data_IF_945387391030
#
_entry.id   IF_945387391030
#
_cell.length_a   1.000
_cell.length_b   1.000
_cell.length_c   1.000
_cell.angle_alpha   90.00
_cell.angle_beta   90.00
_cell.angle_gamma   90.00
#
_symmetry.space_group_name_H-M   'P 1'
#
loop_
_entity.id
_entity.type
_entity.pdbx_description
1 polymer ?
#
# COMPACT_ATOMS: atom_id res chain seq x y z
N UNK A 1 -16.36 -6.35 -0.25
CA UNK A 1 -16.78 -6.57 1.11
C UNK A 1 -15.77 -7.19 1.98
N UNK A 2 -15.00 -6.44 3.17
CA UNK A 2 -13.68 -7.21 4.25
C UNK A 2 -14.90 -8.04 4.78
N UNK A 3 -13.93 -9.65 5.18
CA UNK A 3 -14.67 -10.50 6.08
C UNK A 3 -13.78 -10.42 7.46
N UNK A 4 -14.32 -11.41 8.47
CA UNK A 4 -13.97 -11.63 9.31
C UNK A 4 -13.23 -10.48 10.32
N UNK A 5 -13.94 -9.50 10.18
CA UNK A 5 -13.65 -8.19 10.76
C UNK A 5 -13.27 -8.12 12.02
N UNK A 6 -12.65 -8.19 13.10
CA UNK A 6 -12.52 -7.83 14.67
C UNK A 6 -11.98 -6.66 15.42
N UNK A 7 -11.38 -5.43 14.17
CA UNK A 7 -11.12 -4.31 14.72
C UNK A 7 -11.37 -3.30 13.64
N UNK A 8 -12.00 -2.17 14.31
CA UNK A 8 -11.99 -1.33 12.95
C UNK A 8 -11.85 0.19 14.57
N UNK A 9 -11.03 0.98 13.48
CA UNK A 9 -10.93 2.71 14.13
C UNK A 9 -11.06 3.37 12.93
N UNK A 10 -11.83 4.60 13.46
CA UNK A 10 -11.60 5.50 12.73
C UNK A 10 -11.00 6.82 13.19
N UNK A 11 -10.19 7.98 12.35
CA UNK A 11 -9.88 9.10 13.16
C UNK A 11 -10.07 9.94 12.35
N UNK A 12 -10.48 11.42 12.88
CA UNK A 12 -10.90 12.51 12.16
C UNK A 12 -9.92 13.77 12.93
N UNK A 13 -8.64 14.35 12.30
CA UNK A 13 -7.90 14.87 12.60
C UNK A 13 -8.28 16.67 12.03
N UNK A 14 -9.40 16.85 11.67
CA UNK A 14 -9.94 18.01 11.28
C UNK A 14 -11.05 18.35 10.96
N UNK A 15 -11.66 18.10 12.00
CA UNK A 15 -13.17 18.05 12.19
C UNK A 15 -14.46 17.76 11.40
N UNK A 16 -14.02 18.74 10.73
CA UNK A 16 -15.07 19.16 9.01
C UNK A 16 -15.25 17.94 7.93
N UNK A 17 -14.03 17.53 7.98
CA UNK A 17 -13.41 16.92 6.95
C UNK A 17 -14.47 15.16 7.27
N UNK A 18 -14.65 14.83 8.01
CA UNK A 18 -14.95 13.46 8.82
C UNK A 18 -14.23 12.81 8.84
N UNK A 19 -14.20 11.24 8.28
CA UNK A 19 -13.22 10.61 8.92
C UNK A 19 -11.88 10.37 8.24
N UNK A 20 -11.01 10.66 8.44
CA UNK A 20 -9.70 10.77 7.29
C UNK A 20 -8.42 10.00 7.39
N UNK A 21 -8.52 9.05 8.36
CA UNK A 21 -8.10 7.78 8.38
C UNK A 21 -8.35 6.31 8.89
N UNK A 22 -8.40 5.47 8.39
CA UNK A 22 -9.48 4.32 8.88
C UNK A 22 -8.64 2.92 8.60
N UNK A 23 -8.26 2.44 9.60
CA UNK A 23 -8.13 0.87 9.93
C UNK A 23 -8.93 -0.06 10.39
N UNK A 24 -9.00 -1.17 9.28
CA UNK A 24 -9.68 -2.43 9.68
C UNK A 24 -8.58 -3.52 9.80
N UNK A 25 -8.32 -4.51 10.83
CA UNK A 25 -8.36 -5.48 10.76
C UNK A 25 -9.18 -6.85 10.77
N UNK A 26 -8.72 -7.99 9.88
CA UNK A 26 -9.54 -8.98 9.85
C UNK A 26 -8.53 -10.04 9.69
N UNK A 27 -9.36 -11.51 9.92
CA UNK A 27 -8.96 -12.78 10.12
C UNK A 27 -8.23 -12.85 8.51
N UNK A 28 -7.42 -13.67 7.89
CA UNK A 28 -7.63 -13.89 6.26
C UNK A 28 -8.54 -15.31 6.29
N UNK A 29 -8.53 -15.87 6.83
CA UNK A 29 -9.78 -17.22 7.16
C UNK A 29 -10.79 -16.63 8.00
N UNK A 30 -11.91 -17.57 7.89
CA UNK A 30 -13.00 -17.15 8.97
C UNK A 30 -12.46 -18.46 10.38
N UNK A 31 -12.07 -19.39 10.55
CA UNK A 31 -11.07 -19.74 11.34
C UNK A 31 -9.54 -19.13 11.41
N UNK A 32 -9.47 -19.04 13.45
CA UNK A 32 -8.07 -18.90 13.67
C UNK A 32 -6.66 -19.27 13.12
N UNK A 33 -6.97 -20.55 12.93
CA UNK A 33 -5.67 -22.02 12.65
C UNK A 33 -6.44 -22.58 11.67
N UNK A 34 -5.65 -22.63 10.43
CA UNK A 34 -5.84 -23.12 8.96
C UNK A 34 -4.35 -23.78 8.51
N UNK A 35 -4.68 -24.73 7.60
CA UNK A 35 -3.33 -25.49 6.85
C UNK A 35 -2.92 -24.59 6.08
N UNK A 36 -1.80 -24.22 5.79
CA UNK A 36 -1.55 -22.95 4.47
C UNK A 36 -1.87 -23.12 3.22
N UNK A 37 -2.39 -24.09 2.93
CA UNK A 37 -3.22 -24.24 1.37
C UNK A 37 -4.32 -23.97 1.69
N UNK A 38 -5.24 -23.63 2.72
CA UNK A 38 -6.30 -22.85 3.02
C UNK A 38 -6.48 -21.02 3.35
N UNK A 39 -4.72 -20.72 3.94
CA UNK A 39 -4.48 -19.35 3.74
C UNK A 39 -4.19 -19.29 2.53
N UNK A 40 -3.16 -20.35 1.69
CA UNK A 40 -3.25 -19.23 0.31
C UNK A 40 -4.57 -19.39 -0.84
N UNK A 41 -5.31 -20.08 -0.24
CA UNK A 41 -6.65 -20.33 -1.03
C UNK A 41 -7.41 -18.54 -0.65
N UNK A 42 -7.28 -18.74 0.48
CA UNK A 42 -8.10 -16.95 0.93
C UNK A 42 -7.37 -16.50 0.16
N UNK A 43 -6.29 -16.02 0.40
CA UNK A 43 -5.14 -14.84 -0.32
C UNK A 43 -5.63 -14.48 -2.18
N UNK A 44 -5.78 -15.98 -2.24
CA UNK A 44 -6.03 -15.81 -3.71
C UNK A 44 -7.72 -15.49 -3.85
N UNK A 45 -8.30 -15.95 -3.16
CA UNK A 45 -10.02 -15.11 -3.23
C UNK A 45 -10.18 -13.90 -2.86
N UNK A 46 -9.06 -12.88 -2.22
CA UNK A 46 -8.89 -11.51 -1.70
C UNK A 46 -8.33 -11.08 -2.66
N UNK A 47 -7.50 -11.50 -3.12
CA UNK A 47 -6.36 -10.54 -4.38
C UNK A 47 -7.41 -10.58 -5.93
N UNK A 48 -8.20 -11.91 -5.95
CA UNK A 48 -9.75 -11.54 -7.23
C UNK A 48 -10.50 -10.42 -6.20
N UNK A 49 -10.83 -10.36 -5.26
CA UNK A 49 -12.00 -9.52 -4.75
C UNK A 49 -11.45 -8.15 -4.90
N UNK A 50 -10.37 -7.46 -4.42
CA UNK A 50 -9.74 -6.27 -4.94
C UNK A 50 -9.52 -6.24 -6.01
N UNK A 51 -9.15 -6.90 -7.15
CA UNK A 51 -8.84 -6.34 -8.60
C UNK A 51 -10.85 -6.31 -9.17
N UNK A 52 -11.37 -7.10 -8.97
CA UNK A 52 -12.84 -7.06 -9.00
C UNK A 52 -13.86 -5.57 -8.55
N UNK A 53 -13.30 -5.14 -7.39
CA UNK A 53 -13.45 -4.25 -6.94
C UNK A 53 -12.72 -2.64 -7.32
N UNK A 54 -11.64 -2.83 -8.26
CA UNK A 54 -11.08 -1.69 -9.25
C UNK A 54 -10.39 -0.77 -8.87
N UNK A 55 -9.86 -1.56 -7.41
CA UNK A 55 -8.64 -0.71 -6.59
C UNK A 55 -7.18 -1.02 -8.01
N UNK A 56 -7.16 0.11 -7.92
CA UNK A 56 -5.43 0.65 -8.83
C UNK A 56 -4.07 0.54 -8.20
N UNK A 57 -2.82 -0.23 -8.66
CA UNK A 57 -1.73 0.13 -7.98
C UNK A 57 -1.25 1.66 -8.06
N UNK A 58 -1.21 1.81 -6.53
CA UNK A 58 -0.56 3.15 -6.34
C UNK A 58 0.89 3.05 -6.22
N UNK A 59 2.20 3.77 -6.90
CA UNK A 59 3.66 3.75 -6.42
C UNK A 59 3.47 5.09 -6.65
N UNK A 60 4.29 5.27 -5.04
CA UNK A 60 4.43 6.70 -4.40
C UNK A 60 5.43 7.07 -5.36
N UNK A 61 5.27 8.79 -5.42
CA UNK A 61 5.42 9.60 -6.20
C UNK A 61 7.45 9.44 -6.62
N UNK A 62 8.01 8.90 -5.30
CA UNK A 62 9.34 8.65 -5.17
C UNK A 62 9.84 6.96 -5.38
N UNK A 63 8.75 6.27 -5.88
CA UNK A 63 9.35 5.03 -5.82
C UNK A 63 9.21 4.55 -6.88
N UNK A 64 10.25 3.69 -7.61
CA UNK A 64 10.73 3.23 -9.14
C UNK A 64 9.10 2.49 -9.62
N UNK A 65 9.13 2.70 -11.20
CA UNK A 65 7.80 1.88 -11.25
C UNK A 65 8.37 0.72 -12.28
N UNK A 66 8.58 -0.74 -11.12
CA UNK A 66 9.13 -1.91 -11.36
C UNK A 66 7.50 -2.81 -12.17
N UNK A 67 8.17 -2.92 -13.31
CA UNK A 67 7.33 -3.91 -14.10
C UNK A 67 7.05 -4.78 -13.55
N UNK A 68 5.78 -5.49 -13.28
CA UNK A 68 4.80 -6.26 -12.81
C UNK A 68 5.34 -8.18 -12.78
N UNK A 69 6.11 -8.05 -13.99
CA UNK A 69 7.32 -9.30 -13.51
C UNK A 69 8.30 -9.53 -13.13
N UNK A 70 8.46 -8.08 -13.10
CA UNK A 70 10.08 -8.20 -12.28
C UNK A 70 9.19 -7.70 -10.46
N UNK A 71 7.84 -7.91 -10.23
CA UNK A 71 7.51 -7.14 -8.25
C UNK A 71 8.30 -8.03 -7.81
N UNK A 72 7.98 -9.41 -7.78
CA UNK A 72 8.44 -10.80 -6.77
C UNK A 72 9.65 -10.52 -6.44
N UNK A 73 10.66 -10.21 -7.40
CA UNK A 73 11.97 -10.33 -7.39
C UNK A 73 12.33 -9.00 -6.40
N UNK A 74 11.77 -7.84 -6.98
CA UNK A 74 12.05 -6.61 -6.60
C UNK A 74 11.45 -6.47 -4.73
N UNK A 75 10.62 -6.54 -4.80
CA UNK A 75 9.94 -7.17 -3.39
C UNK A 75 10.88 -8.32 -2.43
N UNK A 76 11.26 -9.00 -3.12
CA UNK A 76 11.64 -10.40 -1.71
C UNK A 76 13.17 -9.08 -1.07
N UNK A 77 13.68 -8.31 -2.19
CA UNK A 77 15.01 -7.79 -1.82
C UNK A 77 14.69 -6.46 -1.30
N UNK A 78 13.51 -5.80 -1.69
CA UNK A 78 13.47 -3.91 -1.21
C UNK A 78 12.19 -3.99 -0.07
N UNK A 79 11.18 -5.40 -0.22
CA UNK A 79 10.16 -4.93 0.29
C UNK A 79 8.99 -4.07 0.10
N UNK A 80 9.38 -3.84 -1.39
CA UNK A 80 8.44 -2.77 -1.83
C UNK A 80 7.04 -3.31 -2.81
N UNK A 81 5.91 -2.07 -2.98
CA UNK A 81 4.54 -2.69 -3.31
C UNK A 81 4.71 -2.95 -4.55
N UNK A 82 3.85 -4.09 -4.32
CA UNK A 82 3.33 -5.12 -5.53
C UNK A 82 1.97 -4.96 -6.51
N UNK A 83 2.04 -5.04 -7.42
CA UNK A 83 0.75 -4.89 -8.39
C UNK A 83 -0.58 -5.83 -8.20
N UNK A 84 -1.15 -5.67 -7.40
CA UNK A 84 -2.34 -6.36 -7.44
C UNK A 84 -2.81 -7.50 -8.23
N UNK A 85 -2.78 -7.01 -9.41
CA UNK A 85 -2.99 -8.45 -10.35
C UNK A 85 -1.70 -9.57 -10.50
N UNK A 86 -0.70 -9.00 -9.31
CA UNK A 86 0.27 -10.31 -9.93
C UNK A 86 0.32 -11.08 -8.25
N UNK A 87 -1.16 -12.29 -8.54
CA UNK A 87 -1.39 -13.16 -7.31
C UNK A 87 -0.38 -13.83 -7.50
N UNK A 88 0.65 -14.08 -6.34
CA UNK A 88 1.51 -15.16 -6.01
C UNK A 88 0.90 -16.94 -6.56
N UNK A 89 2.23 -17.59 -6.88
CA UNK A 89 1.84 -19.00 -7.02
C UNK A 89 2.13 -19.13 -5.17
N UNK A 90 1.45 -20.92 -4.90
CA UNK A 90 2.04 -21.37 -3.72
C UNK A 90 3.45 -21.34 -3.30
N UNK A 91 3.95 -21.88 -4.04
CA UNK A 91 5.49 -21.93 -3.68
C UNK A 91 6.50 -20.47 -3.53
N UNK A 92 5.82 -19.03 -4.68
CA UNK A 92 6.20 -17.56 -3.70
C UNK A 92 5.34 -17.15 -2.55
N UNK A 93 4.11 -17.84 -2.35
CA UNK A 93 3.79 -17.21 -1.00
C UNK A 93 4.33 -18.31 -0.18
N UNK A 94 4.52 -19.57 0.03
CA UNK A 94 4.83 -20.27 0.79
C UNK A 94 6.84 -19.24 1.11
N UNK A 95 7.45 -19.34 0.01
CA UNK A 95 8.81 -18.69 0.33
C UNK A 95 8.61 -17.41 1.08
N UNK A 96 7.39 -16.19 0.52
CA UNK A 96 7.40 -15.19 1.21
C UNK A 96 7.00 -15.15 3.01
N UNK A 97 6.13 -16.05 3.11
CA UNK A 97 5.43 -16.05 4.67
C UNK A 97 6.53 -17.13 5.59
N UNK A 98 7.71 -17.55 4.82
CA UNK A 98 8.97 -18.13 6.15
C UNK A 98 9.93 -16.93 5.79
N UNK A 99 9.66 -16.12 5.21
CA UNK A 99 11.16 -14.51 5.57
C UNK A 99 10.98 -14.50 7.11
N UNK A 100 12.14 -14.32 7.28
CA UNK A 100 12.12 -13.90 8.84
C UNK A 100 10.71 -12.95 9.71
N UNK A 101 10.44 -12.88 11.01
CA UNK A 101 9.12 -12.33 11.80
C UNK A 101 9.02 -11.04 11.02
N UNK A 102 8.04 -10.66 10.71
CA UNK A 102 7.51 -9.24 10.29
C UNK A 102 7.55 -8.73 8.86
N UNK A 103 7.96 -9.95 8.21
CA UNK A 103 7.73 -9.51 6.88
C UNK A 103 5.95 -9.81 6.53
N UNK A 104 5.35 -9.06 6.21
CA UNK A 104 4.12 -9.03 5.01
C UNK A 104 4.10 -8.84 4.07
N UNK A 105 3.37 -9.54 3.35
CA UNK A 105 2.90 -8.88 1.61
C UNK A 105 2.23 -7.73 1.57
N UNK A 106 2.78 -6.49 1.36
CA UNK A 106 2.16 -5.31 0.86
C UNK A 106 1.58 -4.98 -0.19
N UNK A 107 0.23 -4.11 -0.44
CA UNK A 107 -0.42 -3.80 -1.36
C UNK A 107 -0.41 -2.62 -1.14
N UNK A 108 -0.34 -1.16 -1.84
CA UNK A 108 -0.73 0.18 -2.11
C UNK A 108 -2.00 0.43 -2.98
N UNK A 109 -2.53 0.84 -3.18
CA UNK A 109 -3.64 1.32 -4.13
C UNK A 109 -4.65 2.34 -3.86
N UNK A 110 -4.91 2.73 -4.63
CA UNK A 110 -6.28 3.92 -4.87
C UNK A 110 -7.08 3.52 -5.54
N UNK A 111 -8.33 4.19 -4.98
CA UNK A 111 -9.92 4.05 -5.94
C UNK A 111 -10.24 5.98 -5.16
N UNK A 112 -10.72 6.10 -6.20
CA UNK A 112 -12.10 7.47 -5.56
C UNK A 112 -11.68 8.34 -4.69
N UNK A 113 -10.23 8.76 -4.62
CA UNK A 113 -9.70 9.48 -3.53
C UNK A 113 -9.59 9.04 -2.77
N UNK A 114 -9.30 7.31 -2.54
CA UNK A 114 -8.73 7.00 -1.28
C UNK A 114 -7.64 6.20 -1.60
N UNK A 115 -6.96 6.00 -0.60
CA UNK A 115 -5.56 5.06 -0.39
C UNK A 115 -6.19 3.80 0.34
N UNK A 116 -5.55 2.84 -0.35
CA UNK A 116 -5.32 1.89 0.85
C UNK A 116 -3.85 0.98 0.97
N UNK A 117 -3.43 0.43 1.64
CA UNK A 117 -2.27 -0.04 2.43
C UNK A 117 -3.17 -1.27 2.96
N UNK A 118 -2.70 -2.44 2.05
CA UNK A 118 -3.45 -3.94 2.65
C UNK A 118 -2.03 -4.82 2.97
N UNK A 119 -2.21 -5.25 4.27
CA UNK A 119 -0.72 -5.62 4.72
C UNK A 119 -1.08 -7.06 5.15
N UNK A 120 -0.81 -8.27 4.60
CA UNK A 120 -1.55 -9.76 5.13
C UNK A 120 0.19 -10.39 5.80
N UNK A 121 0.31 -10.69 7.15
CA UNK A 121 0.69 -11.13 7.80
C UNK A 121 1.16 -12.39 8.44
N UNK A 122 1.72 -13.53 8.29
CA UNK A 122 1.66 -14.81 9.40
C UNK A 122 2.08 -14.34 10.56
N UNK A 123 1.34 -15.06 11.58
CA UNK A 123 1.19 -14.08 13.29
C UNK A 123 1.58 -15.08 13.97
N UNK A 124 1.33 -16.34 13.41
CA UNK A 124 1.65 -17.73 14.60
C UNK A 124 0.86 -18.77 13.64
N UNK A 125 2.10 -19.97 13.96
CA UNK A 125 2.62 -21.44 13.56
C UNK A 125 2.11 -22.04 14.80
N UNK A 126 1.33 -23.61 14.35
CA UNK A 126 1.33 -24.33 15.80
C UNK A 126 2.46 -25.16 15.45
N UNK A 127 2.25 -25.96 16.47
CA UNK A 127 3.46 -27.12 16.55
C UNK A 127 2.85 -28.38 15.41
N UNK A 128 1.50 -28.38 15.00
CA UNK A 128 0.94 -29.29 14.05
C UNK A 128 0.73 -28.45 12.69
N UNK A 129 1.23 -27.32 12.73
CA UNK A 129 1.73 -27.09 11.41
C UNK A 129 0.76 -25.94 10.91
N UNK A 130 -0.69 -25.68 10.82
CA UNK A 130 -1.23 -24.74 11.22
C UNK A 130 -1.28 -23.27 11.30
N UNK A 131 -1.70 -22.40 10.63
CA UNK A 131 -0.90 -20.93 10.69
C UNK A 131 -2.23 -20.12 10.95
N UNK A 132 -1.87 -19.00 11.36
CA UNK A 132 -2.70 -17.72 11.71
C UNK A 132 -2.50 -16.43 10.84
N UNK A 133 -3.33 -16.02 10.37
CA UNK A 133 -2.97 -14.74 9.29
C UNK A 133 -3.61 -13.64 9.30
N UNK A 134 -3.05 -12.44 9.68
CA UNK A 134 -4.05 -10.96 9.76
C UNK A 134 -4.11 -10.34 8.66
N UNK A 135 -4.71 -10.07 8.27
CA UNK A 135 -5.36 -8.77 7.31
C UNK A 135 -5.21 -7.41 7.34
N UNK A 136 -4.58 -6.66 7.44
CA UNK A 136 -4.68 -5.11 7.81
C UNK A 136 -5.00 -3.86 6.63
N UNK A 137 -6.17 -3.58 6.82
CA UNK A 137 -6.21 -2.07 5.93
C UNK A 137 -6.13 -0.84 6.45
N UNK A 138 -5.33 0.08 6.17
CA UNK A 138 -5.27 0.77 6.35
C UNK A 138 -4.90 1.83 5.23
N UNK A 139 -6.56 3.05 5.49
CA UNK A 139 -7.58 3.80 4.65
C UNK A 139 -6.95 4.71 5.02
N UNK A 140 -6.36 5.65 3.77
CA UNK A 140 -6.28 7.22 3.83
C UNK A 140 -7.25 7.77 2.63
N UNK A 141 -7.54 9.34 3.06
CA UNK A 141 -8.01 9.89 2.04
C UNK A 141 -6.81 10.72 1.99
N UNK A 142 -6.64 11.13 0.03
CA UNK A 142 -5.74 11.32 -0.48
C UNK A 142 -4.99 12.77 -0.28
N UNK A 143 -6.40 13.84 0.11
CA UNK A 143 -6.01 14.71 0.93
C UNK A 143 -5.44 14.75 1.89
N UNK A 144 -6.26 14.04 2.95
CA UNK A 144 -5.22 13.44 4.23
C UNK A 144 -3.85 12.80 3.56
N UNK A 145 -3.71 12.52 3.12
CA UNK A 145 -1.68 11.80 3.09
C UNK A 145 -1.25 12.56 2.00
N UNK A 146 -1.60 13.74 1.35
CA UNK A 146 -0.90 14.54 0.88
C UNK A 146 -0.47 15.80 1.36
N UNK A 147 -2.02 16.39 1.99
CA UNK A 147 -1.43 17.82 3.06
C UNK A 147 -0.64 17.35 4.29
N UNK A 148 -1.10 16.37 5.02
CA UNK A 148 0.13 15.69 6.30
C UNK A 148 1.90 15.86 5.63
N UNK A 149 1.89 15.28 4.48
CA UNK A 149 3.26 15.23 4.01
C UNK A 149 3.57 16.58 3.33
N UNK A 150 2.62 17.82 2.96
CA UNK A 150 3.22 18.76 2.80
C UNK A 150 3.45 19.88 4.42
N UNK A 151 3.03 19.55 5.45
CA UNK A 151 2.61 20.19 6.96
C UNK A 151 4.35 19.53 7.41
N UNK A 152 4.95 20.35 8.08
CA UNK A 152 6.02 20.30 8.99
C UNK A 152 6.08 20.96 10.05
N UNK A 153 5.69 20.04 11.28
CA UNK A 153 5.39 20.51 12.58
C UNK A 153 6.69 21.38 13.61
N UNK A 154 7.83 21.14 13.41
CA UNK A 154 9.04 21.32 13.58
C UNK A 154 8.84 22.83 12.92
N UNK A 155 8.99 22.87 11.47
CA UNK A 155 8.93 24.33 11.29
C UNK A 155 8.02 25.45 11.03
N UNK A 156 6.63 24.79 11.71
CA UNK A 156 5.02 25.46 11.82
C UNK A 156 5.02 25.28 10.33
N UNK A 157 5.00 24.29 10.00
CA UNK A 157 4.08 24.50 7.93
C UNK A 157 3.05 23.67 8.55
N UNK A 158 1.81 23.94 8.18
CA UNK A 158 0.95 23.52 8.03
C UNK A 158 -0.12 23.64 6.49
N UNK A 159 -0.71 22.78 6.13
CA UNK A 159 -0.93 22.34 4.71
C UNK A 159 -2.40 22.92 5.01
N UNK A 160 -3.12 22.62 5.84
CA UNK A 160 -4.53 23.23 5.71
C UNK A 160 -4.82 24.39 6.23
N UNK A 161 -3.68 25.25 6.34
CA UNK A 161 -3.89 26.82 6.54
C UNK A 161 -3.42 27.29 5.69
N UNK A 162 -2.51 27.13 4.69
CA UNK A 162 -1.84 27.65 3.59
C UNK A 162 -3.46 28.33 2.89
N UNK A 163 -2.86 29.65 2.50
CA UNK A 163 -4.02 29.95 0.79
C UNK A 163 -3.70 28.65 -0.14
N UNK A 164 -4.68 28.78 -1.53
CA UNK A 164 -4.49 28.32 -2.29
C UNK A 164 -3.32 28.19 -3.72
N UNK A 165 -2.80 29.61 -3.22
CA UNK A 165 -1.18 29.57 -4.29
C UNK A 165 -0.42 28.86 -3.50
N UNK A 166 -0.38 29.56 -1.46
CA UNK A 166 0.51 28.87 -1.29
C UNK A 166 0.68 27.13 -1.33
N UNK A 167 -0.38 26.19 -1.27
CA UNK A 167 -1.05 24.96 -1.23
C UNK A 167 -0.47 24.48 -2.35
N UNK A 168 -0.76 25.12 -3.65
CA UNK A 168 -0.13 24.87 -4.97
C UNK A 168 0.99 25.36 -5.37
N UNK A 169 2.19 25.92 -4.84
CA UNK A 169 3.68 26.06 -4.78
C UNK A 169 4.08 25.08 -4.22
N UNK A 170 3.65 24.76 -2.80
CA UNK A 170 4.34 23.95 -1.88
C UNK A 170 3.85 22.39 -2.58
N UNK A 171 2.88 21.99 -3.23
CA UNK A 171 2.30 20.62 -3.86
C UNK A 171 3.29 20.55 -5.37
N UNK A 172 3.66 21.50 -6.17
CA UNK A 172 4.63 21.65 -7.38
C UNK A 172 6.02 21.43 -6.89
N UNK A 173 6.37 22.15 -5.85
CA UNK A 173 7.92 21.91 -5.51
C UNK A 173 7.84 20.63 -5.20
N UNK A 174 7.41 20.06 -3.87
CA UNK A 174 6.90 18.84 -3.51
C UNK A 174 7.34 17.42 -5.21
N UNK A 175 6.45 17.67 -5.82
CA UNK A 175 6.22 17.07 -7.23
C UNK A 175 7.65 16.67 -7.65
N UNK A 176 7.92 17.91 -8.27
CA UNK A 176 9.26 18.16 -8.68
C UNK A 176 10.22 17.37 -7.87
N UNK A 177 10.14 17.75 -6.39
CA UNK A 177 11.34 16.58 -5.87
C UNK A 177 11.54 15.17 -5.71
N UNK A 178 9.80 14.57 -5.73
CA UNK A 178 9.35 13.40 -5.55
C UNK A 178 9.86 12.66 -7.24
N UNK A 179 10.07 13.73 -7.97
CA UNK A 179 10.06 13.20 -9.46
C UNK A 179 11.64 12.71 -9.74
N UNK A 180 12.23 13.29 -9.16
CA UNK A 180 13.72 13.63 -9.79
C UNK A 180 14.41 11.94 -8.59
N UNK A 181 13.55 11.97 -7.76
CA UNK A 181 13.90 11.05 -6.17
C UNK A 181 13.88 9.38 -7.33
N UNK A 182 12.46 9.44 -8.24
CA UNK A 182 11.89 8.39 -8.99
C UNK A 182 13.17 8.10 -9.49
N UNK A 183 13.54 9.16 -10.88
CA UNK A 183 14.68 9.08 -11.67
C UNK A 183 15.55 8.67 -10.88
N UNK A 184 16.17 9.04 -9.91
CA UNK A 184 17.02 7.95 -8.98
C UNK A 184 16.82 6.77 -9.19
N UNK A 185 16.03 6.66 -8.65
CA UNK A 185 15.65 5.00 -7.85
C UNK A 185 15.34 3.84 -9.14
N UNK A 186 14.83 4.83 -10.05
CA UNK A 186 14.53 4.31 -11.27
C UNK A 186 16.25 3.55 -12.27
N UNK A 187 16.87 4.78 -12.38
CA UNK A 187 18.40 4.34 -12.56
C UNK A 187 19.02 3.33 -11.86
N UNK A 188 18.87 3.43 -10.41
CA UNK A 188 19.27 2.26 -10.21
C UNK A 188 18.81 0.92 -10.51
N UNK A 189 17.20 0.67 -9.95
CA UNK A 189 16.50 -0.22 -10.21
C UNK A 189 16.99 -0.96 -12.00
N UNK A 190 17.81 -0.18 -12.80
CA UNK A 190 17.75 -0.35 -13.96
C UNK A 190 19.13 -1.23 -13.85
N UNK A 191 20.03 -0.48 -13.71
CA UNK A 191 21.44 -1.04 -13.14
C UNK A 191 21.45 -2.69 -12.55
N UNK A 192 20.44 -2.84 -11.53
CA UNK A 192 20.29 -3.96 -11.01
C UNK A 192 19.80 -5.00 -11.36
N UNK A 193 18.87 -4.42 -12.77
CA UNK A 193 18.61 -5.60 -14.25
C UNK A 193 17.24 -5.52 -13.62
N UNK A 194 16.61 -4.36 -13.44
CA UNK A 194 15.34 -4.41 -13.43
C UNK A 194 14.50 -3.41 -14.30
N UNK A 195 13.28 -4.24 -14.73
CA UNK A 195 13.03 -3.23 -16.12
C UNK A 195 11.65 -2.27 -15.40
N UNK A 196 11.17 -1.07 -15.78
CA UNK A 196 10.53 -0.23 -15.36
C UNK A 196 9.34 0.05 -16.31
N UNK A 197 7.98 -0.02 -15.51
CA UNK A 197 6.85 0.22 -16.54
C UNK A 197 6.60 1.85 -16.48
N UNK A 198 7.12 2.18 -17.89
CA UNK A 198 6.80 3.35 -18.05
C UNK A 198 5.15 3.78 -18.53
N UNK A 199 4.47 2.74 -18.91
CA UNK A 199 3.25 3.22 -19.11
C UNK A 199 2.27 3.49 -17.74
N UNK A 200 3.24 3.04 -16.18
CA UNK A 200 2.53 3.54 -15.31
C UNK A 200 1.91 5.02 -15.34
N UNK A 201 0.85 4.99 -15.04
CA UNK A 201 0.43 6.41 -14.60
C UNK A 201 -0.44 6.71 -13.21
N UNK A 202 0.04 7.25 -12.29
CA UNK A 202 -0.51 7.57 -11.15
C UNK A 202 -1.89 8.38 -11.04
N UNK A 203 -2.63 8.54 -10.23
CA UNK A 203 -3.82 9.33 -9.67
C UNK A 203 -3.31 11.01 -10.34
N UNK A 204 -3.97 11.78 -10.28
CA UNK A 204 -3.94 13.30 -10.20
C UNK A 204 -4.32 13.39 -8.91
N UNK A 205 -3.15 13.45 -8.04
CA UNK A 205 -2.97 14.04 -6.65
C UNK A 205 -3.53 15.98 -6.00
N UNK A 206 -3.44 16.29 -7.02
CA UNK A 206 -3.53 17.42 -7.21
C UNK A 206 -5.13 17.86 -6.95
N UNK A 207 -6.18 17.20 -7.87
CA UNK A 207 -7.48 17.57 -7.49
C UNK A 207 -8.20 16.95 -6.48
N UNK A 208 -7.77 16.24 -5.43
CA UNK A 208 -7.95 16.04 -3.94
C UNK A 208 -7.06 16.88 -2.92
N UNK A 209 -6.08 17.28 -3.38
CA UNK A 209 -4.98 18.47 -2.39
C UNK A 209 -5.92 19.24 -2.44
N UNK A 210 -6.29 20.11 -3.25
CA UNK A 210 -7.43 21.61 -3.52
C UNK A 210 -8.48 22.10 -2.65
#
# INVERSE_FOLDING_TARGET
MIDHVFYVLGTSFHGEEGIEVMTVNAGLNKEEFVRPEQAYQAYVDLMKRVNQAGWKLYIAPYNPRIAKEDNVRYFMKWGDVIDPSRIFSYEEWKKIMSMEVGKSIGYRLYANGLLVDIDISQTKKTEDGKEQYIVRYAFNTIRYDQRDRLSDSENNINAYTMTQLELKQAFENKENRTQRLREQAEKIAIAEGYRIDESYVGPDLWQYVK
#
